data_IF_130707113152
#
_entry.id   IF_130707113152
#
_cell.length_a   1.000
_cell.length_b   1.000
_cell.length_c   1.000
_cell.angle_alpha   90.00
_cell.angle_beta   90.00
_cell.angle_gamma   90.00
#
_symmetry.space_group_name_H-M   'P 1'
#
loop_
_entity.id
_entity.type
_entity.pdbx_description
1 polymer ?
#
# COMPACT_ATOMS: atom_id res chain seq x y z
N UNK A 1 -33.67 -5.66 7.82
CA UNK A 1 -32.44 -5.45 6.31
C UNK A 1 -31.86 -6.39 5.13
N UNK A 2 -32.52 -6.30 3.88
CA UNK A 2 -31.08 -7.41 3.50
C UNK A 2 -29.89 -7.42 3.59
N UNK A 3 -29.09 -8.04 3.29
CA UNK A 3 -27.22 -8.35 3.52
C UNK A 3 -26.79 -6.98 2.41
N UNK A 4 -27.68 -7.36 0.89
CA UNK A 4 -26.67 -6.45 0.17
C UNK A 4 -27.34 -5.27 -0.18
N UNK A 5 -28.58 -4.81 0.66
CA UNK A 5 -28.79 -3.40 0.92
C UNK A 5 -28.54 -2.54 2.03
N UNK A 6 -28.11 -3.74 3.11
CA UNK A 6 -27.41 -2.76 4.48
C UNK A 6 -25.47 -2.68 3.94
N UNK A 7 -25.10 -3.34 3.28
CA UNK A 7 -23.89 -3.60 2.64
C UNK A 7 -23.51 -1.69 1.72
N UNK A 8 -24.71 -1.51 1.00
CA UNK A 8 -25.10 -0.67 -0.07
C UNK A 8 -25.05 0.40 0.66
N UNK A 9 -26.29 0.34 1.89
CA UNK A 9 -26.13 1.58 2.76
C UNK A 9 -24.87 2.27 3.78
N UNK A 10 -23.89 0.91 3.99
CA UNK A 10 -22.50 1.39 4.81
C UNK A 10 -21.96 1.31 3.89
N UNK A 11 -21.62 1.62 2.12
CA UNK A 11 -20.62 1.84 1.56
C UNK A 11 -21.15 3.33 1.14
N UNK A 12 -22.19 3.88 1.00
CA UNK A 12 -22.63 5.25 1.07
C UNK A 12 -22.68 5.96 1.99
N UNK A 13 -22.39 5.33 3.27
CA UNK A 13 -21.71 6.38 4.77
C UNK A 13 -20.42 6.39 4.35
N UNK A 14 -20.05 5.59 4.22
CA UNK A 14 -17.88 5.41 3.67
C UNK A 14 -17.73 6.52 2.83
N UNK A 15 -18.67 7.09 1.83
CA UNK A 15 -18.64 7.83 0.63
C UNK A 15 -18.71 9.53 1.45
N UNK A 16 -20.09 9.41 1.87
CA UNK A 16 -20.38 10.72 2.78
C UNK A 16 -19.21 10.84 4.08
N UNK A 17 -18.55 10.23 4.45
CA UNK A 17 -17.33 10.28 5.59
C UNK A 17 -16.20 10.78 4.58
N UNK A 18 -16.16 10.61 3.38
CA UNK A 18 -14.91 11.02 2.49
C UNK A 18 -13.92 10.19 2.52
N UNK A 19 -14.13 8.40 2.85
CA UNK A 19 -13.23 7.57 3.06
C UNK A 19 -12.30 7.34 1.26
N UNK A 20 -11.07 7.45 1.22
CA UNK A 20 -10.43 7.19 -0.44
C UNK A 20 -11.26 5.96 -1.19
N UNK A 21 -11.73 5.83 -1.99
CA UNK A 21 -12.18 5.05 -3.16
C UNK A 21 -11.16 3.98 -2.68
N UNK A 22 -9.79 3.54 -2.71
CA UNK A 22 -9.22 2.49 -2.39
C UNK A 22 -9.95 1.65 -1.13
N UNK A 23 -9.81 2.34 0.27
CA UNK A 23 -11.00 1.96 1.20
C UNK A 23 -12.00 1.43 1.28
N UNK A 24 -13.23 2.18 0.62
CA UNK A 24 -14.31 1.97 -0.11
C UNK A 24 -14.49 0.57 -0.72
N UNK A 25 -13.30 0.26 -2.06
CA UNK A 25 -13.37 -0.87 -2.51
C UNK A 25 -12.90 -1.96 -1.41
N UNK A 26 -11.75 -1.91 -0.48
CA UNK A 26 -11.39 -2.82 0.33
C UNK A 26 -12.87 -3.35 1.45
N UNK A 27 -13.54 -2.12 2.10
CA UNK A 27 -14.84 -2.49 2.07
C UNK A 27 -15.37 -3.63 1.63
N UNK A 28 -15.97 -3.18 0.63
CA UNK A 28 -16.50 -4.06 -0.67
C UNK A 28 -16.34 -5.21 -0.79
N UNK A 29 -15.16 -5.40 -0.99
CA UNK A 29 -14.38 -7.14 -1.26
C UNK A 29 -14.27 -7.31 -0.23
N UNK A 30 -14.26 -7.04 0.78
CA UNK A 30 -14.35 -8.19 1.80
C UNK A 30 -15.73 -8.49 3.23
N UNK A 31 -16.90 -7.67 2.45
CA UNK A 31 -18.07 -7.38 3.40
C UNK A 31 -19.01 -8.70 2.34
N UNK A 32 -18.61 -8.17 1.12
CA UNK A 32 -18.93 -9.16 -0.44
C UNK A 32 -18.60 -10.48 -0.22
N UNK A 33 -17.76 -10.79 0.47
CA UNK A 33 -16.93 -12.38 1.19
C UNK A 33 -18.48 -12.91 2.11
N UNK A 34 -18.26 -12.27 2.75
CA UNK A 34 -19.26 -12.63 3.72
C UNK A 34 -20.40 -12.62 3.38
N UNK A 35 -20.96 -11.59 2.52
CA UNK A 35 -22.59 -11.46 2.18
C UNK A 35 -22.96 -12.82 1.28
N UNK A 36 -22.28 -13.14 0.49
CA UNK A 36 -21.93 -14.17 -0.21
C UNK A 36 -21.82 -15.76 0.10
N UNK A 37 -21.36 -15.71 1.27
CA UNK A 37 -21.42 -16.86 1.82
C UNK A 37 -22.36 -16.94 3.19
N UNK A 38 -22.60 -15.76 3.55
CA UNK A 38 -24.11 -16.41 4.56
C UNK A 38 -25.17 -16.33 3.43
N UNK A 39 -25.65 -15.76 2.20
CA UNK A 39 -26.39 -16.10 1.35
C UNK A 39 -26.80 -17.56 0.41
N UNK A 40 -25.45 -18.42 0.69
CA UNK A 40 -25.37 -19.53 0.22
C UNK A 40 -25.34 -20.57 1.43
N UNK A 41 -25.40 -20.08 2.38
CA UNK A 41 -26.06 -20.80 4.05
C UNK A 41 -27.57 -20.66 4.28
N UNK A 42 -28.23 -20.05 2.96
CA UNK A 42 -29.87 -18.78 3.27
C UNK A 42 -29.59 -18.21 3.97
N UNK A 43 -29.04 -17.35 4.84
CA UNK A 43 -28.76 -16.09 5.72
C UNK A 43 -29.08 -15.03 4.55
N UNK A 44 -30.25 -14.43 4.53
CA UNK A 44 -30.34 -13.11 3.94
C UNK A 44 -30.98 -11.50 4.55
N UNK A 45 -31.33 -11.86 5.77
CA UNK A 45 -31.44 -10.81 6.75
C UNK A 45 -30.32 -10.43 7.35
N UNK A 46 -29.86 -9.60 8.28
CA UNK A 46 -28.74 -8.96 8.84
C UNK A 46 -28.82 -9.75 10.48
N UNK A 47 -30.37 -9.49 10.61
CA UNK A 47 -31.23 -9.65 11.60
C UNK A 47 -30.63 -11.32 12.38
N UNK A 48 -30.91 -12.15 11.09
CA UNK A 48 -30.29 -13.92 10.94
C UNK A 48 -29.04 -14.12 11.34
N UNK A 49 -27.90 -13.09 11.30
CA UNK A 49 -26.21 -13.37 11.33
C UNK A 49 -25.82 -13.17 12.75
N UNK A 50 -25.61 -14.33 13.10
CA UNK A 50 -25.04 -14.89 14.45
C UNK A 50 -23.78 -14.79 14.51
N UNK A 51 -22.74 -14.50 15.61
CA UNK A 51 -21.16 -14.62 15.97
C UNK A 51 -20.94 -16.02 15.48
N UNK A 52 -21.85 -17.51 15.29
CA UNK A 52 -21.26 -18.63 14.62
C UNK A 52 -21.31 -18.35 13.64
N UNK A 53 -22.15 -18.06 12.55
CA UNK A 53 -22.07 -17.98 10.69
C UNK A 53 -21.02 -17.27 10.75
N UNK A 54 -20.53 -16.44 11.03
CA UNK A 54 -19.08 -15.36 10.94
C UNK A 54 -18.13 -16.72 11.36
N UNK A 55 -18.37 -16.86 12.76
CA UNK A 55 -16.81 -18.05 13.07
C UNK A 55 -16.48 -19.26 12.00
N UNK A 56 -17.48 -19.55 11.75
CA UNK A 56 -17.45 -20.78 10.81
C UNK A 56 -17.26 -20.15 9.51
N UNK A 57 -17.32 -19.16 8.88
CA UNK A 57 -16.57 -18.18 7.83
C UNK A 57 -15.30 -18.40 8.07
N UNK A 58 -14.83 -17.79 8.86
CA UNK A 58 -13.06 -17.04 9.22
C UNK A 58 -12.50 -18.45 9.67
N UNK A 59 -12.88 -19.65 10.05
CA UNK A 59 -12.55 -20.89 10.45
C UNK A 59 -12.09 -21.67 8.92
N UNK A 60 -12.97 -21.93 8.25
CA UNK A 60 -12.80 -22.45 6.73
C UNK A 60 -11.96 -21.58 6.01
N UNK A 61 -11.98 -20.48 6.13
CA UNK A 61 -10.39 -19.70 5.33
C UNK A 61 -9.19 -20.11 6.04
N UNK A 62 -9.58 -19.81 7.57
CA UNK A 62 -8.26 -20.80 8.31
C UNK A 62 -7.56 -21.79 7.90
N UNK A 63 -8.94 -23.13 7.94
CA UNK A 63 -8.37 -24.11 7.37
C UNK A 63 -8.27 -24.55 5.88
N UNK A 64 -8.67 -23.52 4.99
CA UNK A 64 -7.99 -23.27 3.51
C UNK A 64 -6.48 -22.64 3.59
N UNK A 65 -5.92 -22.67 4.73
CA UNK A 65 -4.64 -21.92 4.81
C UNK A 65 -4.69 -20.49 4.48
N UNK A 66 -5.73 -19.92 4.66
CA UNK A 66 -5.05 -18.03 4.75
C UNK A 66 -4.85 -17.81 5.58
N UNK A 67 -3.66 -16.79 5.85
CA UNK A 67 -2.91 -16.32 6.75
C UNK A 67 -3.74 -15.80 8.01
N UNK A 68 -3.18 -15.63 8.99
CA UNK A 68 -4.07 -14.46 10.65
C UNK A 68 -4.34 -13.28 9.85
N UNK A 69 -3.19 -13.07 9.24
CA UNK A 69 -2.98 -11.60 9.04
C UNK A 69 -3.75 -11.04 8.41
N UNK A 70 -4.45 -11.73 7.24
CA UNK A 70 -5.61 -11.90 5.73
C UNK A 70 -7.01 -12.30 6.71
N UNK A 71 -7.29 -13.16 7.41
CA UNK A 71 -8.56 -13.34 7.99
C UNK A 71 -8.79 -11.96 9.26
N UNK A 72 -7.78 -11.44 10.23
CA UNK A 72 -7.71 -10.25 10.74
C UNK A 72 -8.19 -9.11 9.80
N UNK A 73 -7.56 -9.06 8.70
CA UNK A 73 -8.40 -8.19 7.66
C UNK A 73 -9.40 -8.31 7.34
N UNK A 74 -9.90 -9.31 7.07
CA UNK A 74 -11.82 -9.38 7.00
C UNK A 74 -12.36 -9.01 8.50
N UNK A 75 -11.80 -9.32 9.47
CA UNK A 75 -12.05 -9.53 10.88
C UNK A 75 -12.43 -7.52 11.25
N UNK A 76 -11.35 -7.14 10.85
CA UNK A 76 -11.25 -5.38 10.76
C UNK A 76 -12.43 -4.71 10.40
N UNK A 77 -12.94 -5.64 8.96
CA UNK A 77 -13.89 -4.62 8.03
C UNK A 77 -15.58 -5.45 8.57
N UNK A 78 -15.54 -6.60 9.15
CA UNK A 78 -16.45 -6.77 9.32
C UNK A 78 -17.42 -6.28 10.53
N UNK A 79 -15.93 -5.46 11.48
CA UNK A 79 -16.27 -4.94 12.83
C UNK A 79 -16.88 -3.33 13.00
N UNK A 80 -16.11 -3.33 11.86
CA UNK A 80 -16.50 -1.89 11.36
C UNK A 80 -17.76 -1.63 10.31
N UNK A 81 -18.43 -2.52 9.89
CA UNK A 81 -19.80 -2.88 9.34
C UNK A 81 -20.71 -3.34 10.06
N UNK A 82 -20.59 -4.01 11.20
CA UNK A 82 -21.88 -4.52 12.00
C UNK A 82 -21.94 -3.49 13.44
N UNK A 83 -20.26 -2.74 13.70
CA UNK A 83 -20.53 -1.70 14.53
C UNK A 83 -21.59 -0.38 13.58
N UNK A 84 -21.45 -0.45 12.41
CA UNK A 84 -22.44 0.71 11.34
C UNK A 84 -23.87 -0.11 11.70
N UNK A 85 -24.16 -1.15 11.40
CA UNK A 85 -25.50 -1.72 11.43
C UNK A 85 -26.23 -1.12 12.95
N UNK A 86 -25.12 -1.87 13.76
CA UNK A 86 -26.03 -1.49 15.40
C UNK A 86 -26.27 -0.12 15.21
N UNK A 87 -25.28 0.72 15.20
CA UNK A 87 -25.19 2.54 15.21
C UNK A 87 -27.09 2.95 14.57
N UNK A 88 -26.81 2.10 13.30
CA UNK A 88 -28.55 2.66 12.86
C UNK A 88 -29.70 1.56 12.84
N UNK A 89 -29.52 1.36 14.11
CA UNK A 89 -30.61 0.53 14.53
C UNK A 89 -30.86 -1.09 13.57
N UNK A 90 -30.05 -1.31 12.53
CA UNK A 90 -30.64 -2.10 11.75
C UNK A 90 -30.37 -3.50 12.55
N UNK A 91 -29.93 -3.54 13.58
CA UNK A 91 -29.45 -5.26 14.42
C UNK A 91 -28.89 -4.45 15.74
N UNK A 92 -29.70 -5.23 16.68
CA UNK A 92 -30.25 -4.68 18.37
C UNK A 92 -28.90 -5.23 19.04
N UNK A 93 -27.59 -6.21 18.20
CA UNK A 93 -26.58 -7.07 19.36
C UNK A 93 -25.58 -7.18 18.04
N UNK A 94 -24.36 -6.60 18.22
CA UNK A 94 -23.59 -6.68 17.45
C UNK A 94 -22.88 -8.40 17.24
N UNK A 95 -22.89 -9.06 16.34
CA UNK A 95 -22.35 -10.42 16.37
C UNK A 95 -20.85 -10.28 16.36
N UNK A 96 -19.89 -9.01 15.97
CA UNK A 96 -18.78 -9.42 16.05
C UNK A 96 -18.34 -9.05 17.77
N UNK A 97 -18.96 -9.05 18.30
CA UNK A 97 -18.40 -8.47 19.92
C UNK A 97 -17.79 -10.16 20.66
N UNK A 98 -18.95 -11.16 20.07
CA UNK A 98 -18.23 -12.63 20.46
C UNK A 98 -16.77 -13.05 19.78
N UNK A 99 -16.26 -12.36 18.59
CA UNK A 99 -15.49 -12.71 17.47
C UNK A 99 -14.08 -12.44 17.99
N UNK A 100 -13.21 -13.49 18.95
CA UNK A 100 -11.80 -12.80 18.84
C UNK A 100 -10.89 -13.00 17.26
N UNK A 101 -9.51 -12.11 17.71
CA UNK A 101 -8.66 -12.09 16.59
C UNK A 101 -8.37 -13.42 16.19
N UNK A 102 -7.77 -13.66 15.19
CA UNK A 102 -7.12 -14.68 14.77
C UNK A 102 -5.18 -14.62 15.46
N UNK A 103 -4.72 -15.41 16.33
CA UNK A 103 -3.39 -14.94 16.95
C UNK A 103 -2.60 -15.22 15.94
N UNK A 104 -1.69 -13.96 15.63
CA UNK A 104 -0.60 -14.02 14.56
C UNK A 104 1.06 -13.82 15.34
N UNK A 105 1.89 -14.83 14.65
CA UNK A 105 2.71 -14.86 14.60
C UNK A 105 3.55 -13.92 14.49
N UNK A 106 4.49 -13.38 15.78
CA UNK A 106 5.71 -11.79 15.29
C UNK A 106 6.60 -12.06 14.15
N UNK A 107 6.35 -11.88 13.26
CA UNK A 107 7.79 -12.29 12.09
C UNK A 107 8.28 -11.46 12.59
N UNK A 108 9.80 -11.08 12.53
CA UNK A 108 11.13 -10.34 12.76
C UNK A 108 11.09 -10.16 10.78
N UNK A 109 11.20 -8.85 10.68
CA UNK A 109 11.18 -8.50 8.98
C UNK A 109 12.60 -8.53 9.06
N UNK A 110 13.64 -8.99 7.98
CA UNK A 110 14.56 -9.07 7.89
C UNK A 110 14.77 -7.75 6.89
N UNK A 111 16.21 -7.16 7.50
CA UNK A 111 16.77 -5.73 6.38
C UNK A 111 17.75 -6.05 5.34
N UNK A 112 17.87 -5.24 3.98
CA UNK A 112 19.13 -5.53 3.51
C UNK A 112 20.41 -5.95 4.41
N UNK A 113 21.13 -6.08 3.86
CA UNK A 113 22.60 -5.58 4.32
C UNK A 113 23.31 -4.56 3.79
N UNK A 114 24.14 -3.61 4.29
CA UNK A 114 24.73 -2.72 3.72
C UNK A 114 25.55 -3.18 2.29
N UNK A 115 26.05 -4.19 2.25
CA UNK A 115 26.18 -5.04 1.33
C UNK A 115 25.53 -5.08 0.17
N UNK A 116 24.32 -5.82 0.36
CA UNK A 116 23.44 -5.68 -0.58
C UNK A 116 22.49 -4.65 -1.06
N UNK A 117 22.63 -3.33 -0.49
CA UNK A 117 22.03 -2.10 -0.29
C UNK A 117 23.30 -1.61 -1.86
N UNK A 118 24.48 -1.38 -1.36
CA UNK A 118 25.64 -1.21 -2.64
C UNK A 118 25.44 -1.77 -3.59
N UNK A 119 25.31 -3.22 -3.30
CA UNK A 119 24.94 -3.59 -4.87
C UNK A 119 23.60 -3.63 -5.48
N UNK A 120 22.58 -2.92 -5.12
CA UNK A 120 21.50 -2.91 -5.80
C UNK A 120 21.22 -1.32 -6.26
N UNK A 121 22.44 -0.66 -5.54
CA UNK A 121 22.89 0.75 -6.25
C UNK A 121 23.38 0.37 -7.36
N UNK A 122 24.16 -0.40 -7.40
CA UNK A 122 25.18 -0.52 -8.39
C UNK A 122 24.86 -1.31 -10.02
N UNK A 123 23.38 -1.82 -9.60
CA UNK A 123 22.73 -2.89 -10.78
C UNK A 123 22.04 -1.99 -11.59
N UNK A 124 22.10 -0.62 -11.28
CA UNK A 124 22.06 0.33 -12.57
C UNK A 124 23.11 1.36 -13.18
N UNK A 125 23.75 0.84 -14.14
CA UNK A 125 25.27 1.62 -14.34
C UNK A 125 25.19 2.80 -15.08
N UNK A 126 24.23 4.14 -14.61
CA UNK A 126 24.50 5.33 -14.95
C UNK A 126 24.46 5.84 -16.61
N UNK A 127 24.17 5.07 -17.22
CA UNK A 127 24.34 5.40 -18.71
C UNK A 127 23.20 5.46 -19.70
N UNK A 128 21.96 5.96 -19.04
CA UNK A 128 20.82 6.59 -19.59
C UNK A 128 20.08 6.81 -18.45
N UNK A 129 18.65 7.69 -18.97
CA UNK A 129 17.86 8.29 -18.07
C UNK A 129 17.16 7.29 -17.30
N UNK A 130 16.86 5.91 -17.87
CA UNK A 130 16.15 5.02 -17.09
C UNK A 130 17.27 4.38 -15.83
N UNK A 131 18.54 4.17 -16.32
CA UNK A 131 19.19 3.63 -15.20
C UNK A 131 19.46 5.17 -14.07
N UNK A 132 20.03 6.17 -14.43
CA UNK A 132 20.00 6.96 -13.36
C UNK A 132 18.46 7.12 -12.69
N UNK A 133 17.64 7.24 -13.64
CA UNK A 133 16.33 7.44 -12.43
C UNK A 133 16.06 6.16 -11.80
N UNK A 134 16.14 4.91 -11.85
CA UNK A 134 16.32 3.91 -10.75
C UNK A 134 17.40 3.77 -9.95
N UNK A 135 18.37 4.11 -10.39
CA UNK A 135 19.07 4.48 -8.99
C UNK A 135 19.21 5.31 -7.91
N UNK A 136 18.61 7.09 -8.64
CA UNK A 136 17.96 7.08 -7.55
C UNK A 136 16.62 7.59 -6.92
N UNK A 137 16.04 6.46 -7.53
CA UNK A 137 14.35 5.81 -6.74
C UNK A 137 15.54 5.19 -5.82
N UNK A 138 16.06 4.41 -6.27
CA UNK A 138 16.81 3.54 -4.89
C UNK A 138 17.29 3.93 -3.62
N UNK A 139 18.32 5.08 -4.29
CA UNK A 139 18.82 6.02 -3.32
C UNK A 139 17.65 7.01 -2.14
N UNK A 140 17.06 7.59 -2.73
CA UNK A 140 15.96 8.01 -2.13
C UNK A 140 14.65 7.00 -1.17
N UNK A 141 14.78 6.16 -1.32
CA UNK A 141 14.08 4.71 -0.39
C UNK A 141 14.96 4.46 0.22
N UNK A 142 15.60 4.07 0.26
CA UNK A 142 17.18 3.75 1.37
C UNK A 142 17.58 4.64 2.21
N UNK A 143 17.93 5.98 1.63
CA UNK A 143 18.08 7.22 2.27
C UNK A 143 17.50 7.69 3.53
N UNK A 144 16.08 7.86 2.72
CA UNK A 144 14.97 8.65 3.44
C UNK A 144 13.75 7.73 3.83
N UNK A 145 13.64 6.36 3.72
CA UNK A 145 12.64 5.23 4.22
C UNK A 145 11.47 5.82 3.32
N UNK A 146 11.27 7.00 2.52
CA UNK A 146 9.59 7.66 2.06
C UNK A 146 9.02 6.36 1.24
N UNK A 147 7.17 6.09 1.42
CA UNK A 147 6.65 5.88 1.04
C UNK A 147 6.95 5.85 -0.37
N UNK A 148 6.56 4.41 -1.14
CA UNK A 148 6.01 4.15 -2.30
C UNK A 148 5.45 5.23 -3.09
N UNK A 149 4.50 5.34 -2.80
CA UNK A 149 3.10 6.03 -3.29
C UNK A 149 3.40 7.58 -3.08
N UNK A 150 4.12 7.97 -1.70
CA UNK A 150 4.56 9.58 -1.31
C UNK A 150 5.55 9.92 -2.44
N UNK A 151 6.64 8.62 -2.92
CA UNK A 151 7.98 8.90 -3.78
C UNK A 151 7.13 8.64 -4.99
N UNK A 152 5.95 8.18 -5.49
CA UNK A 152 5.17 8.58 -6.96
C UNK A 152 4.82 9.74 -7.00
N UNK A 153 4.24 10.71 -5.82
CA UNK A 153 3.86 11.83 -5.92
C UNK A 153 4.55 13.22 -5.73
N UNK A 154 5.76 12.89 -5.72
CA UNK A 154 6.63 14.29 -5.11
C UNK A 154 6.67 15.09 -6.52
N UNK A 155 6.79 15.82 -5.71
CA UNK A 155 7.07 17.18 -7.69
C UNK A 155 8.58 17.79 -7.38
N UNK A 156 8.91 18.47 -8.20
CA UNK A 156 10.13 19.07 -8.36
C UNK A 156 10.25 20.38 -7.23
N UNK A 157 9.11 20.63 -7.17
CA UNK A 157 8.67 22.14 -6.48
C UNK A 157 8.80 21.26 -5.29
N UNK A 158 8.70 20.42 -4.72
CA UNK A 158 8.77 19.57 -3.55
C UNK A 158 10.12 19.35 -2.49
N UNK A 159 11.35 19.61 -3.77
CA UNK A 159 12.56 19.76 -3.74
C UNK A 159 13.74 20.34 -3.49
N UNK A 160 13.75 21.38 -2.65
CA UNK A 160 15.08 22.09 -2.03
C UNK A 160 16.47 21.75 -1.62
N UNK A 161 17.51 22.39 -1.35
CA UNK A 161 18.97 22.08 -1.52
C UNK A 161 18.97 21.30 -0.56
N UNK A 162 18.15 20.97 0.67
CA UNK A 162 18.40 20.39 2.16
C UNK A 162 17.72 19.33 2.40
N UNK A 163 16.23 19.23 2.01
CA UNK A 163 15.52 18.34 2.21
C UNK A 163 14.34 17.74 1.24
N UNK A 164 13.42 16.77 1.15
CA UNK A 164 12.18 16.82 0.68
C UNK A 164 11.42 17.26 1.44
N UNK A 165 10.32 18.16 0.85
CA UNK A 165 8.84 17.91 1.83
C UNK A 165 7.70 16.96 1.22
N UNK A 166 7.48 15.94 2.04
CA UNK A 166 6.30 14.82 1.55
C UNK A 166 5.01 15.25 2.65
N UNK A 167 4.24 14.85 1.32
CA UNK A 167 2.88 14.82 2.00
C UNK A 167 2.39 13.39 2.60
N UNK A 168 1.98 12.96 3.58
CA UNK A 168 1.27 12.17 4.15
C UNK A 168 -0.18 11.73 3.90
N UNK A 169 -0.26 10.97 4.81
CA UNK A 169 -1.71 10.10 4.75
C UNK A 169 -2.45 11.45 5.42
N UNK A 170 -3.42 11.92 5.23
CA UNK A 170 -4.24 13.07 6.00
C UNK A 170 -4.02 14.60 5.61
N UNK A 171 -3.21 14.74 4.20
CA UNK A 171 -1.93 16.23 3.73
C UNK A 171 -1.32 16.16 4.82
N UNK A 172 -0.85 15.29 5.80
CA UNK A 172 0.04 16.34 6.79
C UNK A 172 1.51 16.17 6.10
N UNK A 173 1.93 16.99 6.13
CA UNK A 173 3.49 17.10 5.76
C UNK A 173 4.27 16.84 6.70
N UNK A 174 5.99 16.74 6.11
CA UNK A 174 6.62 16.23 6.95
C UNK A 174 7.86 16.63 6.44
N UNK A 175 9.09 17.33 6.82
CA UNK A 175 10.16 17.17 5.65
C UNK A 175 11.55 16.09 5.90
N UNK A 176 11.73 16.13 5.10
CA UNK A 176 13.25 14.70 5.36
C UNK A 176 14.07 15.39 4.49
N UNK A 177 15.81 15.46 5.33
CA UNK A 177 16.83 15.77 5.02
C UNK A 177 17.38 14.93 3.88
N UNK A 178 18.33 15.46 3.03
CA UNK A 178 19.27 14.89 1.72
C UNK A 178 20.58 14.37 2.58
N UNK A 179 20.85 13.43 2.24
CA UNK A 179 22.64 13.15 2.41
C UNK A 179 23.05 13.74 1.58
N UNK A 180 24.24 13.80 1.59
CA UNK A 180 25.07 14.80 0.70
C UNK A 180 25.49 13.38 -0.45
N UNK A 181 25.29 12.17 -0.24
CA UNK A 181 25.16 11.36 -1.74
C UNK A 181 23.54 11.79 -2.39
N UNK A 182 23.01 11.69 -1.74
CA UNK A 182 21.11 11.89 -2.43
C UNK A 182 21.16 12.97 -3.35
N UNK A 183 22.06 14.32 -2.31
CA UNK A 183 22.18 15.22 -3.37
C UNK A 183 22.87 15.50 -4.43
N UNK A 184 24.09 14.90 -4.27
CA UNK A 184 25.08 14.86 -5.59
C UNK A 184 24.18 13.83 -6.86
N UNK A 185 23.64 12.85 -6.23
CA UNK A 185 22.61 11.90 -7.51
C UNK A 185 21.49 12.72 -7.94
N UNK A 186 20.72 13.47 -6.88
CA UNK A 186 19.50 13.97 -7.48
C UNK A 186 19.89 15.35 -8.84
N UNK A 187 21.11 15.64 -8.29
CA UNK A 187 21.48 17.07 -9.51
C UNK A 187 21.70 16.10 -10.89
N UNK A 188 22.72 14.99 -10.75
CA UNK A 188 22.77 14.20 -11.35
C UNK A 188 21.48 13.60 -12.79
N UNK A 189 20.46 13.25 -11.44
CA UNK A 189 19.45 12.78 -12.19
C UNK A 189 18.61 13.70 -12.73
N UNK A 190 18.52 15.37 -12.46
CA UNK A 190 17.83 16.43 -13.19
C UNK A 190 18.60 16.59 -14.14
N UNK A 191 19.63 16.65 -14.26
CA UNK A 191 20.38 17.16 -15.65
C UNK A 191 19.87 15.85 -17.04
N UNK A 192 19.91 14.66 -16.56
CA UNK A 192 19.91 13.49 -17.28
C UNK A 192 18.07 13.60 -17.52
N UNK A 193 17.16 14.02 -16.70
CA UNK A 193 15.68 14.12 -17.28
C UNK A 193 15.43 15.24 -17.85
N UNK A 194 16.11 16.76 -17.58
CA UNK A 194 15.81 17.70 -18.59
C UNK A 194 16.83 17.47 -19.94
N UNK A 195 17.43 16.94 -20.17
CA UNK A 195 18.18 16.35 -21.39
C UNK A 195 17.21 15.57 -22.18
N UNK A 196 16.40 14.72 -21.35
CA UNK A 196 15.71 13.45 -21.89
C UNK A 196 14.53 13.85 -22.59
N UNK A 197 13.78 15.08 -21.67
CA UNK A 197 12.37 15.71 -22.12
C UNK A 197 12.23 17.02 -22.56
N UNK A 198 14.05 17.36 -22.61
CA UNK A 198 13.94 18.50 -23.44
C UNK A 198 12.43 19.21 -24.27
N UNK A 199 12.45 18.22 -25.19
CA UNK A 199 11.16 18.82 -26.57
C UNK A 199 10.21 17.82 -25.88
N UNK A 200 9.75 17.79 -24.96
CA UNK A 200 8.55 17.41 -24.49
C UNK A 200 7.47 17.90 -23.23
N UNK A 201 6.57 18.42 -23.25
CA UNK A 201 5.55 18.28 -22.12
C UNK A 201 5.34 17.29 -21.24
N UNK A 202 5.82 17.55 -19.90
CA UNK A 202 5.98 16.98 -19.14
C UNK A 202 5.18 16.85 -17.61
N UNK A 203 4.64 16.23 -17.09
CA UNK A 203 3.92 16.67 -15.66
C UNK A 203 5.37 17.01 -14.80
N UNK A 204 5.44 18.25 -13.74
CA UNK A 204 6.30 18.10 -12.62
C UNK A 204 6.24 17.70 -11.44
N UNK A 205 6.15 15.90 -11.55
CA UNK A 205 6.37 15.16 -11.22
C UNK A 205 8.67 14.50 -11.19
N UNK A 206 8.72 14.34 -9.71
CA UNK A 206 9.90 14.38 -10.07
C UNK A 206 10.60 13.27 -10.53
N UNK A 207 9.51 12.31 -10.61
CA UNK A 207 9.74 10.91 -11.37
C UNK A 207 9.18 10.64 -12.08
N UNK A 208 9.19 10.53 -13.51
CA UNK A 208 8.73 10.11 -14.76
C UNK A 208 8.53 8.56 -14.76
N UNK A 209 8.35 8.10 -16.39
CA UNK A 209 8.37 6.89 -16.94
C UNK A 209 8.91 7.12 -17.81
N UNK A 210 9.49 6.39 -18.79
CA UNK A 210 10.09 7.08 -20.17
C UNK A 210 9.36 7.67 -20.98
N UNK A 211 7.64 6.96 -21.16
CA UNK A 211 7.23 7.79 -21.75
C UNK A 211 6.65 9.29 -21.32
N UNK A 212 7.16 9.62 -20.26
CA UNK A 212 6.52 11.14 -19.67
C UNK A 212 6.28 11.27 -18.74
N UNK A 213 5.44 9.60 -18.38
CA UNK A 213 4.07 9.60 -17.53
C UNK A 213 4.13 9.72 -15.70
N UNK A 214 4.00 9.99 -14.80
CA UNK A 214 3.96 9.96 -13.40
C UNK A 214 4.55 8.52 -13.27
N UNK A 215 5.44 7.96 -12.31
CA UNK A 215 5.22 6.99 -12.04
C UNK A 215 4.15 6.12 -11.34
N UNK A 216 3.95 4.69 -11.71
CA UNK A 216 3.45 3.77 -10.58
C UNK A 216 4.04 3.03 -9.35
N UNK A 217 2.93 3.37 -8.35
CA UNK A 217 3.95 2.14 -7.43
C UNK A 217 4.44 0.73 -7.85
N UNK A 218 3.18 0.29 -8.64
CA UNK A 218 3.84 -1.15 -9.37
C UNK A 218 5.03 -0.83 -9.77
N UNK A 219 5.45 0.26 -10.66
CA UNK A 219 6.66 0.33 -11.69
C UNK A 219 7.80 0.52 -10.40
N UNK A 220 7.67 1.14 -9.64
CA UNK A 220 8.67 1.55 -8.00
C UNK A 220 9.09 0.23 -7.37
N UNK A 221 7.91 -0.83 -7.43
CA UNK A 221 7.90 -2.89 -6.80
C UNK A 221 8.84 -3.24 -8.13
N UNK A 222 8.69 -2.92 -8.99
CA UNK A 222 8.99 -3.80 -10.07
C UNK A 222 10.90 -3.02 -10.13
N UNK A 223 11.32 -1.99 -10.25
CA UNK A 223 12.79 -1.16 -10.03
C UNK A 223 13.64 -1.93 -8.83
N UNK A 224 12.94 -2.08 -7.63
CA UNK A 224 13.34 -2.39 -6.67
C UNK A 224 13.54 -4.11 -6.63
N UNK A 225 12.38 -5.05 -7.30
CA UNK A 225 12.47 -6.43 -7.23
C UNK A 225 13.49 -6.34 -8.56
N UNK A 226 14.01 -5.58 -9.55
CA UNK A 226 15.11 -6.04 -10.56
C UNK A 226 15.99 -5.82 -9.90
N UNK A 227 16.81 -4.65 -9.34
CA UNK A 227 17.47 -4.29 -8.61
C UNK A 227 18.19 -5.46 -7.37
N UNK A 228 16.98 -5.81 -7.23
CA UNK A 228 17.30 -7.24 -6.36
C UNK A 228 17.71 -8.33 -6.70
N UNK A 229 17.36 -8.81 -7.46
CA UNK A 229 17.61 -9.83 -8.60
C UNK A 229 18.99 -9.59 -9.52
N UNK A 230 19.36 -8.80 -9.70
CA UNK A 230 20.77 -8.07 -10.42
C UNK A 230 21.95 -8.47 -9.42
N UNK A 231 21.22 -7.64 -7.98
CA UNK A 231 22.57 -7.73 -7.23
C UNK A 231 22.64 -8.92 -6.64
N UNK A 232 21.90 -10.19 -7.17
CA UNK A 232 21.86 -11.08 -6.15
C UNK A 232 21.51 -11.33 -4.62
N UNK A 233 20.60 -10.60 -4.43
CA UNK A 233 19.49 -10.39 -2.77
C UNK A 233 19.76 -11.82 -2.23
N UNK A 234 19.65 -12.30 -1.50
CA UNK A 234 19.29 -13.80 -0.58
C UNK A 234 17.72 -13.66 -0.94
N UNK A 235 17.50 -14.77 -1.20
CA UNK A 235 16.33 -15.18 -1.34
C UNK A 235 15.46 -14.96 -0.01
N UNK A 236 15.86 -15.01 1.18
CA UNK A 236 15.40 -14.73 2.26
C UNK A 236 14.25 -13.53 2.28
N UNK A 237 15.10 -12.59 1.88
CA UNK A 237 14.61 -11.29 1.84
C UNK A 237 13.35 -10.51 0.28
N UNK A 238 12.62 -10.39 0.92
CA UNK A 238 11.32 -9.38 -0.19
C UNK A 238 11.85 -8.49 -1.07
N UNK A 239 12.87 -8.07 -1.86
CA UNK A 239 12.91 -7.18 -2.64
C UNK A 239 11.82 -6.22 -3.00
N UNK A 240 11.39 -5.26 -2.32
CA UNK A 240 10.27 -4.23 -2.05
C UNK A 240 10.35 -3.04 -1.35
N UNK A 241 9.86 -1.78 -1.87
CA UNK A 241 9.60 -0.54 -1.12
C UNK A 241 10.04 -0.36 0.28
N UNK A 242 8.85 -1.43 0.54
CA UNK A 242 8.78 -1.93 2.42
C UNK A 242 9.93 -2.04 2.77
N UNK A 243 10.77 -2.91 1.87
CA UNK A 243 11.89 -3.68 2.91
C UNK A 243 13.15 -2.70 2.73
N UNK A 244 12.90 -1.79 2.07
CA UNK A 244 14.26 -0.56 2.05
C UNK A 244 13.57 0.44 2.97
N UNK A 245 12.67 -0.12 4.07
CA UNK A 245 12.39 1.44 4.70
C UNK A 245 12.57 0.87 6.36
#
# INVERSE_FOLDING_TARGET
MLLNAALKEYLLECELRNYTEKTIKGYRNSIELLVNYLQQNGITDVNEVLAPHIKHFLTNLQRAGRKPSYINGLHKAFRAWFKYLQAEEYISVNPMNKIGWAKEEKIVIKTFTPAEVQAMLNAYPEKEYMDVRNKTILALLFDTGIRCSELCNLMQSDVDKERFRIYGKGRKERYVAQSPYMKKLLLHYKEYRDYYFEYRSVPDNLFLSRTGRPLTTVAVERIVRIAGERAKVRKSIRCSPHTCR
#
